data_IF_145635349806
#
_entry.id   IF_145635349806
#
_cell.length_a   1.000
_cell.length_b   1.000
_cell.length_c   1.000
_cell.angle_alpha   90.00
_cell.angle_beta   90.00
_cell.angle_gamma   90.00
#
_symmetry.space_group_name_H-M   'P 1'
#
loop_
_entity.id
_entity.type
_entity.pdbx_description
1 polymer ?
#
# COMPACT_ATOMS: atom_id res chain seq x y z
N UNK A 1 -22.46 -47.07 21.36
CA UNK A 1 -21.03 -46.76 20.64
C UNK A 1 -20.74 -45.75 19.93
N UNK A 2 -19.88 -44.88 20.44
CA UNK A 2 -19.75 -43.32 20.71
C UNK A 2 -18.24 -43.60 19.15
N UNK A 3 -18.25 -43.17 18.17
CA UNK A 3 -17.29 -43.06 17.23
C UNK A 3 -16.67 -41.46 17.36
N UNK A 4 -15.25 -42.09 18.06
CA UNK A 4 -14.38 -40.77 17.82
C UNK A 4 -14.00 -40.42 16.44
N UNK A 5 -14.54 -39.68 16.09
CA UNK A 5 -13.88 -39.02 14.92
C UNK A 5 -12.36 -38.24 14.98
N UNK A 6 -11.53 -39.53 14.55
CA UNK A 6 -9.64 -38.93 14.55
C UNK A 6 -9.85 -37.84 13.95
N UNK A 7 -8.97 -36.65 14.46
CA UNK A 7 -8.50 -35.74 13.74
C UNK A 7 -8.19 -36.08 12.15
N UNK A 8 -8.63 -35.81 10.91
CA UNK A 8 -8.18 -36.25 9.64
C UNK A 8 -6.58 -35.42 9.62
N UNK A 9 -5.95 -36.70 9.30
CA UNK A 9 -4.83 -36.30 8.33
C UNK A 9 -4.23 -34.80 7.95
N UNK A 10 -5.16 -34.20 7.36
CA UNK A 10 -5.63 -32.99 6.65
C UNK A 10 -5.51 -32.10 8.22
N UNK A 11 -5.88 -31.98 8.99
CA UNK A 11 -5.96 -30.91 10.45
C UNK A 11 -4.84 -30.67 10.79
N UNK A 12 -3.80 -31.95 10.80
CA UNK A 12 -2.40 -32.06 11.62
C UNK A 12 -1.94 -30.95 10.81
N UNK A 13 -1.73 -31.33 9.03
CA UNK A 13 -1.24 -30.58 7.64
C UNK A 13 -1.52 -29.13 7.91
N UNK A 14 -2.68 -28.81 8.05
CA UNK A 14 -2.97 -27.50 8.21
C UNK A 14 -2.45 -26.58 9.87
N UNK A 15 -2.74 -27.53 11.00
CA UNK A 15 -2.47 -26.93 12.03
C UNK A 15 -0.63 -26.61 12.02
N UNK A 16 0.44 -27.38 11.17
CA UNK A 16 1.71 -27.31 10.89
C UNK A 16 1.52 -26.18 10.14
N UNK A 17 1.31 -25.69 8.95
CA UNK A 17 1.15 -25.14 8.24
C UNK A 17 1.13 -23.40 9.31
N UNK A 18 -0.10 -23.46 9.63
CA UNK A 18 -0.35 -22.25 10.62
C UNK A 18 0.45 -21.85 11.37
N UNK A 19 1.47 -23.28 11.66
CA UNK A 19 2.44 -22.76 12.84
C UNK A 19 3.62 -22.44 12.08
N UNK A 20 4.09 -22.90 11.02
CA UNK A 20 5.30 -22.43 10.48
C UNK A 20 5.09 -20.64 10.23
N UNK A 21 3.62 -20.36 9.35
CA UNK A 21 3.11 -18.76 9.18
C UNK A 21 3.26 -18.05 10.35
N UNK A 22 3.01 -18.43 11.11
CA UNK A 22 3.08 -17.86 12.29
C UNK A 22 4.62 -17.65 12.88
N UNK A 23 5.27 -18.66 12.96
CA UNK A 23 6.71 -18.15 13.29
C UNK A 23 7.47 -17.58 12.51
N UNK A 24 7.29 -18.17 10.97
CA UNK A 24 7.74 -17.28 9.70
C UNK A 24 7.35 -15.95 9.90
N UNK A 25 6.20 -15.50 10.67
CA UNK A 25 5.62 -14.08 10.47
C UNK A 25 6.74 -13.09 11.49
N UNK A 26 6.48 -13.81 12.82
CA UNK A 26 6.80 -13.34 14.19
C UNK A 26 8.58 -13.23 13.82
N UNK A 27 9.51 -14.04 13.21
CA UNK A 27 10.88 -13.96 12.64
C UNK A 27 11.03 -12.44 12.13
N UNK A 28 10.22 -12.39 10.48
CA UNK A 28 10.14 -11.40 10.26
C UNK A 28 10.00 -9.56 11.04
N UNK A 29 9.11 -9.91 11.98
CA UNK A 29 9.20 -9.05 12.36
C UNK A 29 10.06 -8.70 13.60
N UNK A 30 10.41 -9.73 14.29
CA UNK A 30 12.14 -9.72 14.93
C UNK A 30 13.32 -9.20 13.90
N UNK A 31 13.11 -9.60 12.57
CA UNK A 31 13.87 -8.96 11.63
C UNK A 31 13.71 -7.64 11.75
N UNK A 32 12.41 -7.19 11.53
CA UNK A 32 12.19 -5.43 11.42
C UNK A 32 12.87 -4.76 12.26
N UNK A 33 12.40 -5.61 13.54
CA UNK A 33 12.83 -4.58 14.81
C UNK A 33 14.12 -4.39 15.06
N UNK A 34 14.78 -5.66 14.80
CA UNK A 34 16.15 -5.67 14.88
C UNK A 34 17.31 -4.84 13.77
N UNK A 35 16.59 -4.53 12.88
CA UNK A 35 17.13 -3.76 11.55
C UNK A 35 17.40 -2.75 11.79
N UNK A 36 16.36 -1.59 13.13
CA UNK A 36 16.38 -0.33 13.57
C UNK A 36 17.42 0.28 14.57
N UNK A 37 18.34 -1.31 15.04
CA UNK A 37 19.63 -1.00 15.60
C UNK A 37 20.78 -1.61 15.40
N UNK A 38 20.63 -2.45 14.18
CA UNK A 38 21.42 -2.92 13.58
C UNK A 38 22.87 -2.14 13.36
N UNK A 39 24.17 -1.83 13.24
CA UNK A 39 25.13 -0.72 13.19
C UNK A 39 25.73 -1.18 11.89
N UNK A 40 26.25 -2.39 11.39
CA UNK A 40 26.44 -2.67 10.68
C UNK A 40 26.14 -2.84 9.00
N UNK A 41 25.08 -2.42 8.78
CA UNK A 41 24.33 -2.02 7.56
C UNK A 41 24.82 -0.57 6.91
N UNK A 42 25.37 -1.11 4.97
CA UNK A 42 25.48 -0.63 4.57
C UNK A 42 24.20 0.40 4.60
N UNK A 43 24.24 1.64 4.85
CA UNK A 43 22.53 2.50 4.85
C UNK A 43 22.99 3.59 3.74
N UNK A 44 22.46 3.46 2.65
CA UNK A 44 22.56 4.39 1.80
C UNK A 44 21.24 5.28 1.95
N UNK A 45 21.96 6.96 1.44
CA UNK A 45 21.02 7.74 1.53
C UNK A 45 20.88 8.32 0.11
N UNK A 46 19.17 8.65 -0.32
CA UNK A 46 19.26 8.94 -1.79
C UNK A 46 18.07 10.10 -1.57
N UNK A 47 19.01 11.38 -2.52
CA UNK A 47 18.02 12.95 -2.38
C UNK A 47 16.65 12.57 -3.06
N UNK A 48 15.96 12.84 -3.10
CA UNK A 48 14.53 12.41 -3.94
C UNK A 48 13.56 14.44 -3.67
N UNK A 49 12.86 14.77 -4.43
CA UNK A 49 12.42 15.50 -4.05
C UNK A 49 11.82 16.20 -2.66
N UNK A 50 11.26 15.50 -2.13
CA UNK A 50 11.03 16.09 -0.64
C UNK A 50 12.13 15.99 0.39
N UNK A 51 13.08 15.06 0.65
CA UNK A 51 14.60 15.39 0.93
C UNK A 51 15.33 13.79 0.85
N UNK A 52 16.11 13.32 1.85
CA UNK A 52 17.06 12.62 1.70
C UNK A 52 16.20 11.30 2.49
N UNK A 53 16.33 10.34 1.81
CA UNK A 53 15.37 8.64 2.51
C UNK A 53 17.06 7.87 2.20
N UNK A 54 17.06 7.15 3.90
CA UNK A 54 18.14 6.46 4.06
C UNK A 54 17.41 5.39 3.71
N UNK A 55 18.05 4.09 2.93
CA UNK A 55 17.75 2.47 2.64
C UNK A 55 18.50 2.10 3.65
N UNK A 56 19.43 0.60 3.17
CA UNK A 56 19.74 -0.21 3.10
C UNK A 56 20.19 -1.30 2.69
N UNK A 57 21.20 -1.27 2.44
CA UNK A 57 21.90 -2.39 1.09
C UNK A 57 22.06 -4.20 1.65
N UNK A 58 21.40 -4.64 1.06
CA UNK A 58 21.31 -5.91 1.31
C UNK A 58 21.31 -6.99 -0.07
N UNK A 59 21.63 -8.42 0.16
CA UNK A 59 22.08 -9.26 -0.96
C UNK A 59 20.69 -10.24 -1.40
N UNK A 60 20.47 -10.21 -2.85
CA UNK A 60 20.02 -11.01 -3.71
C UNK A 60 20.39 -12.58 -3.80
N UNK A 61 19.39 -13.33 -3.58
CA UNK A 61 19.11 -14.55 -3.80
C UNK A 61 20.41 -15.28 -4.53
N UNK A 62 21.16 -14.83 -5.39
CA UNK A 62 22.30 -15.29 -5.83
C UNK A 62 23.39 -14.26 -5.75
N UNK A 63 23.23 -13.56 -4.70
CA UNK A 63 24.17 -12.97 -3.97
C UNK A 63 24.63 -11.63 -4.29
N UNK A 64 24.31 -11.18 -4.99
CA UNK A 64 24.32 -9.53 -5.83
C UNK A 64 24.11 -8.59 -5.04
N UNK A 65 24.58 -7.20 -4.74
CA UNK A 65 24.08 -6.47 -3.93
C UNK A 65 22.73 -5.87 -4.19
N UNK A 66 21.49 -5.19 -3.72
CA UNK A 66 20.77 -4.61 -4.03
C UNK A 66 20.65 -3.23 -3.02
N UNK A 67 19.43 -2.28 -3.38
CA UNK A 67 19.19 -1.45 -2.17
C UNK A 67 17.34 -1.39 -1.86
N UNK A 68 17.20 -1.31 -0.64
CA UNK A 68 15.71 -1.70 -0.56
C UNK A 68 15.51 0.05 0.15
N UNK A 69 14.41 0.93 0.32
CA UNK A 69 14.02 1.79 0.57
C UNK A 69 12.41 2.02 1.42
N UNK A 70 11.89 1.54 2.16
CA UNK A 70 10.87 0.92 2.45
C UNK A 70 9.98 2.19 3.45
N UNK A 71 8.85 1.88 2.97
CA UNK A 71 7.54 3.22 3.35
C UNK A 71 8.28 4.22 3.21
N UNK A 72 8.40 4.87 2.42
CA UNK A 72 8.77 6.46 1.97
C UNK A 72 7.66 6.64 1.78
N UNK A 73 6.83 7.91 2.57
CA UNK A 73 5.51 8.65 2.05
C UNK A 73 5.28 9.60 1.35
N UNK A 74 4.71 9.53 0.40
CA UNK A 74 4.22 9.86 -0.56
C UNK A 74 3.19 11.36 -1.26
N UNK A 75 2.66 11.38 0.50
CA UNK A 75 1.19 12.18 0.58
C UNK A 75 0.98 12.50 2.16
N UNK A 76 0.26 14.01 2.50
CA UNK A 76 0.22 13.98 3.77
C UNK A 76 -0.66 12.95 4.07
N UNK A 77 -0.68 12.55 5.49
CA UNK A 77 -1.37 11.69 6.38
C UNK A 77 -2.66 11.78 6.28
N UNK A 78 -3.74 11.13 5.48
CA UNK A 78 -5.23 11.50 5.03
C UNK A 78 -6.06 11.46 6.65
N UNK A 79 -5.58 11.92 7.70
CA UNK A 79 -6.46 12.18 9.09
C UNK A 79 -7.34 13.64 8.91
N UNK A 80 -8.10 13.25 10.22
CA UNK A 80 -8.75 14.65 10.27
C UNK A 80 -10.03 15.00 9.46
N UNK A 81 -9.35 16.62 8.91
CA UNK A 81 -10.49 17.27 7.43
C UNK A 81 -9.51 16.41 6.57
N UNK A 82 -8.75 15.78 6.36
CA UNK A 82 -8.29 15.62 4.73
C UNK A 82 -8.82 13.66 4.63
N UNK A 83 -9.08 12.98 5.79
CA UNK A 83 -9.68 11.71 5.75
C UNK A 83 -11.11 12.26 4.78
N UNK A 84 -11.21 10.58 3.93
CA UNK A 84 -12.37 10.89 2.85
C UNK A 84 -11.92 11.62 1.62
N UNK A 85 -10.97 12.80 1.47
CA UNK A 85 -10.69 13.75 0.62
C UNK A 85 -9.40 13.13 -0.44
N UNK A 86 -9.34 13.56 -1.74
CA UNK A 86 -8.24 13.36 -2.34
C UNK A 86 -7.05 13.57 -1.45
N UNK A 87 -5.98 12.78 -2.03
CA UNK A 87 -4.37 12.61 -1.13
C UNK A 87 -3.70 14.55 -1.95
N UNK A 88 -3.26 14.57 -0.49
CA UNK A 88 -2.47 15.88 -0.60
C UNK A 88 -1.26 15.46 -0.86
N UNK A 89 -0.25 15.82 -1.82
CA UNK A 89 1.20 15.77 -2.09
C UNK A 89 2.09 16.00 -1.27
N UNK A 90 2.92 15.28 -0.80
CA UNK A 90 4.19 15.78 0.82
C UNK A 90 4.96 16.64 0.19
N UNK A 91 4.93 17.81 0.09
CA UNK A 91 6.18 18.60 -0.49
C UNK A 91 7.63 18.50 0.18
N UNK A 92 7.82 17.96 1.30
CA UNK A 92 8.73 18.29 1.98
C UNK A 92 8.85 17.12 3.50
N UNK A 93 9.88 16.41 3.91
CA UNK A 93 9.67 15.38 5.20
C UNK A 93 9.94 16.67 5.91
N UNK A 94 9.54 16.34 7.48
CA UNK A 94 9.61 16.72 8.38
C UNK A 94 10.89 16.79 9.06
N UNK A 95 11.72 15.91 8.76
CA UNK A 95 13.10 15.91 9.02
C UNK A 95 14.04 15.69 7.77
N UNK A 96 15.64 16.13 7.64
CA UNK A 96 15.95 16.28 6.35
C UNK A 96 16.61 14.77 6.07
N UNK A 97 16.50 13.83 6.41
CA UNK A 97 16.50 12.85 6.22
C UNK A 97 15.62 11.95 6.80
N UNK A 98 14.94 11.00 6.15
CA UNK A 98 14.10 9.65 6.73
C UNK A 98 14.77 8.47 6.55
N UNK A 99 14.55 7.73 8.04
CA UNK A 99 14.86 6.46 7.75
C UNK A 99 14.04 5.93 6.64
N UNK A 100 13.99 5.14 5.93
CA UNK A 100 13.37 3.75 5.58
C UNK A 100 14.08 2.52 5.31
N UNK A 101 14.92 2.24 6.19
CA UNK A 101 15.26 0.81 6.24
C UNK A 101 14.35 -0.12 6.97
N UNK A 102 12.80 0.12 7.31
CA UNK A 102 12.06 -0.78 7.85
C UNK A 102 10.31 -0.73 7.85
N UNK A 103 9.88 -1.32 7.61
CA UNK A 103 8.74 -1.88 7.32
C UNK A 103 7.72 -0.61 8.23
N UNK A 104 7.19 0.09 8.23
CA UNK A 104 6.07 1.28 8.83
C UNK A 104 4.80 -0.13 8.59
N UNK A 105 3.57 0.25 9.60
CA UNK A 105 2.02 0.11 9.77
C UNK A 105 1.53 -0.30 8.61
N UNK A 106 0.52 -0.88 7.92
CA UNK A 106 -0.25 -0.89 6.70
C UNK A 106 -1.08 0.26 7.40
N UNK A 107 -2.25 0.33 6.39
CA UNK A 107 -3.02 1.29 6.30
C UNK A 107 -3.90 0.71 7.00
N UNK A 108 -4.89 1.64 7.85
CA UNK A 108 -6.03 0.79 8.44
C UNK A 108 -6.96 0.22 8.17
N UNK A 109 -7.11 -1.41 8.13
CA UNK A 109 -8.10 -2.43 7.23
C UNK A 109 -8.49 -3.11 8.40
N UNK A 110 -9.33 -3.91 7.96
CA UNK A 110 -9.84 -5.47 8.39
C UNK A 110 -8.90 -6.52 8.36
N UNK A 111 -7.79 -7.14 9.22
CA UNK A 111 -6.98 -8.54 9.34
C UNK A 111 -7.11 -9.11 8.09
N UNK A 112 -8.01 -9.56 7.81
CA UNK A 112 -7.98 -10.81 6.70
C UNK A 112 -10.03 -11.28 6.68
N UNK A 113 -10.53 -12.00 6.39
CA UNK A 113 -11.50 -12.47 5.86
C UNK A 113 -12.48 -13.09 7.05
N UNK A 114 -11.42 -13.61 7.76
CA UNK A 114 -12.14 -14.48 8.87
C UNK A 114 -11.23 -13.98 10.30
N UNK A 115 -10.50 -12.77 10.00
CA UNK A 115 -10.10 -12.06 11.48
C UNK A 115 -10.79 -10.94 11.43
N UNK A 116 -12.09 -10.50 12.41
CA UNK A 116 -12.30 -9.32 11.87
C UNK A 116 -11.65 -8.13 12.79
N UNK A 117 -10.42 -7.92 13.48
CA UNK A 117 -9.65 -7.27 13.92
C UNK A 117 -9.12 -6.10 12.92
N UNK A 118 -9.22 -4.76 13.77
CA UNK A 118 -9.35 -3.84 12.39
C UNK A 118 -7.33 -3.42 12.96
N UNK A 119 -6.89 -3.67 12.55
CA UNK A 119 -4.98 -3.03 12.63
C UNK A 119 -4.75 -1.91 11.26
N UNK A 120 -3.55 -1.49 11.71
CA UNK A 120 -2.88 -0.11 11.09
C UNK A 120 -3.37 1.00 11.52
N UNK A 121 -2.76 1.99 10.85
CA UNK A 121 -2.90 3.22 11.09
C UNK A 121 -3.56 4.31 9.60
N UNK A 122 -4.16 5.02 10.31
CA UNK A 122 -4.81 6.21 9.02
C UNK A 122 -3.75 6.88 7.99
N UNK A 123 -2.15 7.11 8.75
CA UNK A 123 -1.42 7.84 8.32
C UNK A 123 -0.49 7.27 7.60
N UNK A 124 -0.82 5.86 7.44
CA UNK A 124 0.37 5.28 6.69
C UNK A 124 0.32 5.03 4.77
N UNK A 125 0.32 6.09 4.55
CA UNK A 125 0.47 6.57 2.89
C UNK A 125 1.97 6.61 2.21
N UNK A 126 2.75 5.03 2.35
CA UNK A 126 3.69 4.99 1.71
C UNK A 126 3.69 4.22 0.48
N UNK A 127 4.93 3.91 -0.14
CA UNK A 127 5.53 3.06 -1.15
C UNK A 127 6.97 3.05 -0.99
N UNK A 128 7.31 1.59 -1.28
CA UNK A 128 8.84 1.10 -0.78
C UNK A 128 9.03 0.69 -2.28
N UNK A 129 10.53 1.19 -2.13
CA UNK A 129 11.58 1.15 -3.67
C UNK A 129 12.59 0.08 -3.22
N UNK A 130 12.62 -0.89 -4.16
CA UNK A 130 13.33 -1.90 -4.77
C UNK A 130 14.84 -1.80 -5.75
N UNK A 131 15.80 -1.99 -5.82
CA UNK A 131 16.82 -1.06 -6.86
C UNK A 131 18.21 -2.46 -7.10
N UNK A 132 18.36 -2.81 -8.04
CA UNK A 132 19.47 -3.57 -8.22
C UNK A 132 21.02 -3.02 -7.96
N UNK A 133 20.39 -1.49 -8.36
CA UNK A 133 22.12 -0.46 -8.28
C UNK A 133 21.65 0.96 -7.79
N UNK A 134 22.02 1.68 -7.27
CA UNK A 134 21.94 3.26 -7.18
C UNK A 134 22.78 3.71 -8.54
N UNK A 135 22.73 5.07 -9.14
CA UNK A 135 23.26 5.57 -9.60
C UNK A 135 24.99 5.96 -9.38
N UNK A 136 25.80 5.31 -10.54
CA UNK A 136 26.75 6.13 -10.81
C UNK A 136 26.43 7.06 -11.95
N UNK A 137 27.72 8.27 -12.53
CA UNK A 137 27.13 8.84 -13.62
C UNK A 137 27.32 8.07 -14.91
N UNK A 138 26.43 7.85 -15.60
CA UNK A 138 26.38 7.52 -16.99
C UNK A 138 26.05 5.62 -16.85
N UNK A 139 25.74 5.21 -15.85
CA UNK A 139 25.05 4.07 -15.72
C UNK A 139 23.87 4.08 -16.58
N UNK A 140 23.44 2.67 -17.41
CA UNK A 140 21.96 2.20 -17.79
C UNK A 140 21.21 2.43 -16.62
N UNK A 141 20.22 2.84 -16.98
CA UNK A 141 18.96 2.80 -16.14
C UNK A 141 18.31 1.47 -16.33
N UNK A 142 17.33 0.94 -14.89
CA UNK A 142 16.63 -0.07 -14.90
C UNK A 142 15.06 0.28 -15.33
N UNK A 143 14.31 -0.62 -16.06
CA UNK A 143 13.01 -0.55 -16.13
C UNK A 143 12.51 -0.43 -14.98
N UNK A 144 11.27 0.03 -14.81
CA UNK A 144 10.73 0.18 -13.53
C UNK A 144 9.15 -0.63 -13.57
N UNK A 145 8.98 -1.49 -12.53
CA UNK A 145 7.77 -2.00 -11.99
C UNK A 145 6.77 -1.79 -11.25
N UNK A 146 5.82 -0.66 -10.93
CA UNK A 146 4.89 -0.29 -10.17
C UNK A 146 3.95 -0.96 -10.09
N UNK A 147 3.97 -1.56 -8.69
CA UNK A 147 2.91 -2.69 -8.52
C UNK A 147 2.16 -2.49 -7.19
N UNK A 148 0.46 -2.35 -7.88
CA UNK A 148 -0.18 -2.15 -6.44
C UNK A 148 -0.95 -3.66 -5.81
N UNK A 149 -0.84 -3.72 -5.03
CA UNK A 149 -1.82 -4.50 -4.08
C UNK A 149 -3.22 -4.88 -4.47
N UNK A 150 -3.02 -6.30 -4.51
CA UNK A 150 -4.92 -6.83 -4.04
C UNK A 150 -5.15 -6.67 -2.91
N UNK A 151 -6.46 -7.28 -2.74
CA UNK A 151 -7.18 -7.46 -1.15
C UNK A 151 -8.74 -6.92 -1.56
N UNK A 152 -9.12 -6.74 -2.59
CA UNK A 152 -10.72 -6.42 -2.88
C UNK A 152 -10.88 -5.29 -2.47
N UNK A 153 -10.17 -4.27 -2.66
CA UNK A 153 -10.05 -2.65 -2.01
C UNK A 153 -10.58 -2.07 -0.45
N UNK A 154 -10.48 -3.60 0.30
CA UNK A 154 -10.84 -3.33 1.74
C UNK A 154 -9.57 -3.58 2.53
N UNK A 155 -8.33 -4.37 2.43
CA UNK A 155 -7.23 -5.17 2.28
C UNK A 155 -6.28 -4.04 1.36
N UNK A 156 -5.04 -3.51 2.02
CA UNK A 156 -3.61 -3.76 1.30
C UNK A 156 -2.49 -3.63 2.30
N UNK A 157 -1.37 -4.13 1.44
CA UNK A 157 -0.08 -4.26 2.18
C UNK A 157 0.44 -4.25 1.51
N UNK A 158 1.76 -3.80 1.61
CA UNK A 158 3.38 -4.00 0.71
C UNK A 158 4.34 -4.05 1.64
N UNK A 159 4.42 -5.17 2.66
CA UNK A 159 4.66 -5.65 3.27
C UNK A 159 6.05 -6.96 2.16
N UNK A 160 6.90 -6.67 2.54
CA UNK A 160 7.87 -8.21 1.69
C UNK A 160 7.77 -9.05 2.06
N UNK A 161 6.56 -9.65 3.57
CA UNK A 161 6.08 -10.55 4.22
C UNK A 161 5.31 -11.41 2.81
N UNK A 162 5.05 -10.90 2.66
CA UNK A 162 3.74 -11.23 1.21
C UNK A 162 3.90 -10.46 -0.29
N UNK A 163 4.68 -9.60 -0.13
CA UNK A 163 5.20 -9.39 -1.37
C UNK A 163 6.78 -8.83 -1.61
N UNK A 164 7.86 -9.85 -1.71
CA UNK A 164 9.05 -10.03 -1.72
C UNK A 164 9.32 -9.77 -2.98
N UNK A 165 10.02 -8.73 -3.49
CA UNK A 165 10.43 -8.46 -5.11
C UNK A 165 11.93 -8.87 -5.18
N UNK A 166 12.63 -9.17 -4.34
CA UNK A 166 13.69 -9.89 -4.72
C UNK A 166 14.51 -10.45 -6.25
N UNK A 167 13.40 -11.89 -6.23
CA UNK A 167 13.34 -12.57 -7.56
C UNK A 167 13.38 -11.33 -8.70
N UNK A 168 12.48 -10.33 -8.84
CA UNK A 168 12.17 -9.35 -10.16
C UNK A 168 13.82 -8.59 -9.85
N UNK A 169 13.81 -8.16 -8.94
CA UNK A 169 15.05 -7.30 -8.65
C UNK A 169 16.12 -8.18 -9.02
N UNK A 170 16.63 -9.62 -8.75
CA UNK A 170 17.64 -10.13 -9.58
C UNK A 170 17.41 -10.25 -11.12
N UNK A 171 16.44 -9.68 -11.85
CA UNK A 171 16.66 -9.43 -12.87
C UNK A 171 16.86 -8.31 -13.67
N UNK A 172 17.24 -7.22 -12.90
CA UNK A 172 17.65 -6.11 -13.17
C UNK A 172 16.62 -5.12 -13.41
N UNK A 173 15.84 -5.25 -12.59
CA UNK A 173 14.16 -4.13 -12.67
C UNK A 173 14.15 -3.43 -11.13
N UNK A 174 13.56 -2.13 -11.60
CA UNK A 174 13.54 -1.72 -9.90
C UNK A 174 11.91 -1.74 -9.71
N UNK A 175 11.71 -1.81 -8.55
CA UNK A 175 10.06 -2.66 -8.11
C UNK A 175 9.93 -1.55 -6.85
N UNK A 176 8.75 -0.60 -7.88
CA UNK A 176 8.23 -0.02 -6.19
C UNK A 176 6.46 -0.90 -5.80
N UNK A 177 6.65 -1.06 -4.31
CA UNK A 177 5.04 -1.59 -3.90
C UNK A 177 4.34 -0.18 -3.06
N UNK A 178 3.03 0.20 -3.75
CA UNK A 178 2.29 0.80 -3.14
C UNK A 178 1.35 0.54 -2.14
N UNK A 179 1.23 1.28 -0.92
CA UNK A 179 0.02 1.25 -0.13
C UNK A 179 -0.71 2.37 -0.12
N UNK A 180 -2.35 2.50 -0.29
CA UNK A 180 -3.26 3.08 -0.39
C UNK A 180 -4.40 2.72 0.62
N UNK A 181 -5.48 4.03 0.56
CA UNK A 181 -6.72 3.68 1.10
C UNK A 181 -7.27 3.02 0.54
N UNK A 182 -7.62 2.18 1.69
CA UNK A 182 -8.69 1.01 1.50
C UNK A 182 -10.37 1.41 1.86
N UNK A 183 -11.46 0.58 1.60
CA UNK A 183 -12.24 0.27 2.28
C UNK A 183 -13.39 1.86 2.02
N UNK A 184 -14.91 2.25 3.29
CA UNK A 184 -14.57 3.54 3.12
C UNK A 184 -14.02 4.64 3.28
N UNK A 185 -12.48 4.81 4.30
CA UNK A 185 -11.98 5.29 3.95
C UNK A 185 -11.26 5.85 2.71
N UNK A 186 -11.01 4.65 2.03
CA UNK A 186 -10.80 5.40 0.89
C UNK A 186 -11.70 5.39 -0.98
N UNK A 187 -12.68 4.77 -0.09
CA UNK A 187 -13.97 4.71 -1.61
C UNK A 187 -15.14 5.25 -1.40
N UNK A 188 -15.42 6.05 0.29
CA UNK A 188 -16.86 6.80 0.21
C UNK A 188 -16.99 7.85 -0.68
N UNK A 189 -18.28 7.69 -0.97
CA UNK A 189 -18.61 8.64 -1.87
C UNK A 189 -19.78 9.49 -1.44
N UNK A 190 -19.98 10.79 -1.03
CA UNK A 190 -20.56 12.23 -0.17
C UNK A 190 -20.51 13.69 -1.66
N UNK A 191 -20.84 13.81 -2.61
CA UNK A 191 -20.96 14.62 -3.58
C UNK A 191 -21.01 15.93 -2.64
N UNK A 192 -22.65 15.67 -2.26
CA UNK A 192 -22.87 17.11 -1.85
C UNK A 192 -22.12 17.72 -0.35
N UNK A 193 -21.27 16.80 -0.09
CA UNK A 193 -20.24 17.33 1.35
C UNK A 193 -18.70 17.12 0.16
N UNK A 194 -18.29 17.63 -1.12
CA UNK A 194 -17.16 17.27 -1.56
C UNK A 194 -16.20 16.32 -1.57
N UNK A 195 -17.80 15.05 -0.94
CA UNK A 195 -16.54 14.03 -1.15
C UNK A 195 -16.62 13.36 -2.40
N UNK A 196 -15.87 12.89 -3.57
CA UNK A 196 -16.66 12.51 -5.20
C UNK A 196 -16.18 11.13 -4.66
N UNK A 197 -15.84 10.44 -3.87
CA UNK A 197 -15.07 8.80 -4.30
C UNK A 197 -13.76 8.91 -4.58
N UNK A 198 -13.46 7.83 -4.78
CA UNK A 198 -12.04 7.29 -5.30
C UNK A 198 -10.39 7.90 -4.81
N UNK A 199 -11.03 7.84 -3.72
CA UNK A 199 -9.66 8.67 -2.67
C UNK A 199 -8.52 7.63 -2.90
N UNK A 200 -8.74 6.06 -2.91
CA UNK A 200 -7.75 4.99 -3.04
C UNK A 200 -6.99 5.48 -4.31
N UNK A 201 -7.82 5.24 -5.45
CA UNK A 201 -7.40 5.22 -6.60
C UNK A 201 -6.35 6.86 -6.95
N UNK A 202 -6.98 8.06 -6.16
CA UNK A 202 -6.15 8.98 -6.32
C UNK A 202 -4.92 9.02 -5.16
N UNK A 203 -4.78 8.08 -4.11
CA UNK A 203 -3.74 7.68 -3.75
C UNK A 203 -2.62 6.81 -4.76
N UNK A 204 -2.91 5.61 -5.36
CA UNK A 204 -2.26 4.95 -6.42
C UNK A 204 -1.82 6.15 -7.45
N UNK A 205 -2.42 7.21 -8.16
CA UNK A 205 -2.37 8.20 -9.28
C UNK A 205 -1.22 8.90 -8.39
N UNK A 206 -1.33 9.54 -6.87
CA UNK A 206 -0.03 10.24 -6.43
C UNK A 206 0.94 9.62 -6.32
N UNK A 207 0.87 8.51 -6.17
CA UNK A 207 2.12 7.42 -5.89
C UNK A 207 3.01 6.91 -7.31
N UNK A 208 1.77 7.13 -8.23
CA UNK A 208 2.48 7.33 -9.67
C UNK A 208 3.20 8.60 -10.14
N UNK A 209 2.64 10.13 -10.00
CA UNK A 209 3.19 10.85 -9.61
C UNK A 209 4.81 11.31 -9.58
N UNK A 210 4.34 10.58 -7.88
CA UNK A 210 5.88 10.50 -7.34
C UNK A 210 6.93 9.57 -7.73
N UNK A 211 6.31 8.41 -8.39
CA UNK A 211 7.77 7.44 -9.39
C UNK A 211 8.24 8.31 -10.38
N UNK A 212 7.07 9.40 -11.08
CA UNK A 212 7.62 9.84 -11.96
C UNK A 212 9.04 10.87 -11.98
N UNK A 213 8.46 11.47 -10.26
CA UNK A 213 9.37 12.36 -10.47
C UNK A 213 10.29 11.88 -9.40
N UNK A 214 11.02 10.71 -9.10
CA UNK A 214 11.90 10.42 -7.89
C UNK A 214 12.62 9.34 -8.73
N UNK A 215 12.35 8.47 -9.37
CA UNK A 215 12.41 6.69 -9.73
C UNK A 215 13.87 7.13 -10.27
N UNK A 216 13.98 7.90 -11.03
CA UNK A 216 15.46 8.15 -11.68
C UNK A 216 16.58 8.30 -10.20
N UNK A 217 16.50 8.88 -9.52
CA UNK A 217 17.27 8.65 -7.78
C UNK A 217 17.25 7.35 -7.53
N UNK A 218 16.80 6.46 -7.84
CA UNK A 218 16.95 4.70 -7.70
C UNK A 218 17.67 4.29 -9.27
N UNK A 219 18.03 4.52 -10.06
CA UNK A 219 18.45 4.38 -11.34
C UNK A 219 17.45 3.87 -12.00
N UNK A 220 15.76 4.21 -11.69
CA UNK A 220 14.96 3.57 -13.02
C UNK A 220 14.76 4.75 -13.43
N UNK A 221 14.32 3.88 -14.36
CA UNK A 221 14.24 4.56 -16.12
C UNK A 221 12.46 4.97 -15.87
N UNK A 222 12.65 6.38 -16.26
CA UNK A 222 11.43 7.21 -16.54
C UNK A 222 10.24 6.69 -17.43
N UNK A 223 11.13 6.69 -18.36
CA UNK A 223 10.22 6.30 -19.59
C UNK A 223 10.33 4.92 -20.01
N UNK A 224 10.72 4.13 -19.02
CA UNK A 224 10.07 2.39 -19.19
C UNK A 224 9.52 2.42 -18.12
N UNK A 225 8.56 2.54 -17.75
CA UNK A 225 7.33 2.25 -16.10
C UNK A 225 6.15 1.22 -16.31
N UNK A 226 6.43 0.34 -16.01
CA UNK A 226 5.03 -0.27 -15.95
C UNK A 226 4.30 -1.27 -14.95
N UNK A 227 3.25 -0.44 -15.05
CA UNK A 227 2.24 -0.80 -14.42
C UNK A 227 1.24 -2.04 -13.55
N UNK A 228 1.61 -2.88 -12.72
CA UNK A 228 1.33 -4.22 -12.58
C UNK A 228 0.61 -4.02 -11.09
N UNK A 229 -0.59 -5.20 -11.23
CA UNK A 229 -1.13 -5.63 -10.22
C UNK A 229 -2.05 -6.83 -10.07
N UNK A 230 -2.67 -7.37 -8.89
CA UNK A 230 -3.24 -8.49 -9.42
C UNK A 230 -4.54 -8.32 -8.22
N UNK A 231 -5.34 -9.01 -8.86
CA UNK A 231 -6.88 -8.88 -8.31
C UNK A 231 -7.19 -7.60 -8.03
N UNK A 232 -8.16 -6.58 -6.95
CA UNK A 232 -8.27 -5.41 -6.92
C UNK A 232 -6.93 -4.10 -7.31
N UNK A 233 -5.87 -4.88 -7.43
CA UNK A 233 -4.54 -3.97 -7.86
C UNK A 233 -4.63 -4.48 -9.46
N UNK A 234 -5.42 -5.47 -10.01
CA UNK A 234 -5.04 -5.46 -11.63
C UNK A 234 -6.47 -4.43 -11.73
N UNK A 235 -7.43 -4.51 -11.27
CA UNK A 235 -8.67 -3.58 -11.49
C UNK A 235 -8.23 -2.36 -11.61
N UNK A 236 -7.46 -1.49 -10.09
CA UNK A 236 -6.79 -0.51 -10.42
C UNK A 236 -6.08 -0.19 -11.56
N UNK A 237 -4.89 -0.68 -11.73
CA UNK A 237 -3.98 -0.98 -12.68
C UNK A 237 -5.13 -0.62 -14.38
N UNK A 238 -5.91 -1.36 -14.64
CA UNK A 238 -6.62 -1.27 -15.62
C UNK A 238 -7.54 0.04 -15.48
N UNK A 239 -7.36 0.38 -14.49
CA UNK A 239 -8.42 1.62 -14.65
C UNK A 239 -7.64 2.69 -14.89
N UNK A 240 -6.37 2.86 -14.11
CA UNK A 240 -5.39 3.84 -14.61
C UNK A 240 -4.70 3.55 -15.85
N UNK A 241 -4.78 2.64 -16.33
CA UNK A 241 -4.91 2.64 -17.95
C UNK A 241 -6.04 3.27 -18.71
N UNK A 242 -7.28 2.80 -18.76
CA UNK A 242 -8.04 3.90 -19.13
C UNK A 242 -8.34 5.56 -18.72
N UNK A 243 -7.42 5.99 -17.51
CA UNK A 243 -7.87 7.39 -16.98
C UNK A 243 -6.43 8.21 -17.59
N UNK A 244 -6.80 9.29 -18.59
CA UNK A 244 -5.98 10.46 -18.77
C UNK A 244 -5.33 10.94 -18.03
N UNK A 245 -5.83 11.02 -17.03
CA UNK A 245 -5.02 11.56 -15.56
C UNK A 245 -3.89 10.78 -14.99
N UNK A 246 -3.64 9.53 -15.65
CA UNK A 246 -2.64 8.40 -14.90
C UNK A 246 -1.61 7.81 -15.85
N UNK A 247 -2.36 7.52 -17.55
CA UNK A 247 -1.70 7.18 -18.29
C UNK A 247 -0.71 7.92 -19.11
N UNK A 248 -0.48 8.83 -18.65
CA UNK A 248 0.75 9.66 -18.76
C UNK A 248 2.16 9.04 -17.60
N UNK A 249 1.85 8.28 -16.70
CA UNK A 249 3.19 7.65 -16.17
C UNK A 249 3.79 6.71 -15.74
N UNK A 250 3.10 5.42 -17.16
CA UNK A 250 3.46 4.61 -17.30
C UNK A 250 3.34 4.41 -18.65
N UNK A 251 4.28 3.00 -19.17
CA UNK A 251 4.39 3.02 -20.67
C UNK A 251 3.57 1.37 -21.29
N UNK A 252 3.87 0.50 -20.45
CA UNK A 252 3.32 -0.77 -20.24
C UNK A 252 2.39 -0.94 -19.15
N UNK A 253 1.28 -2.10 -18.58
CA UNK A 253 0.46 -2.27 -17.99
C UNK A 253 0.27 -3.86 -17.90
N UNK A 254 0.29 -4.82 -16.90
CA UNK A 254 0.19 -6.10 -16.66
C UNK A 254 -0.75 -6.40 -15.23
N UNK A 255 -1.80 -6.97 -15.84
CA UNK A 255 -3.16 -7.00 -15.10
C UNK A 255 -3.40 -8.66 -14.72
N UNK A 256 -2.88 -8.88 -13.39
CA UNK A 256 -3.24 -10.42 -13.02
C UNK A 256 -4.51 -10.49 -12.12
N UNK A 257 -4.89 -11.33 -12.71
CA UNK A 257 -6.70 -12.26 -12.63
C UNK A 257 -7.61 -10.88 -12.34
N UNK A 258 -7.41 -9.70 -13.16
CA UNK A 258 -8.37 -8.87 -13.05
C UNK A 258 -8.35 -8.13 -13.96
N UNK A 259 -9.79 -7.64 -14.26
CA UNK A 259 -9.63 -6.54 -15.34
C UNK A 259 -11.15 -5.16 -14.74
N UNK A 260 -11.06 -4.01 -16.03
CA UNK A 260 -12.39 -3.26 -15.54
C UNK A 260 -13.36 -3.38 -16.32
N UNK A 261 -13.66 -4.36 -16.88
CA UNK A 261 -14.92 -5.27 -17.62
C UNK A 261 -15.81 -5.45 -16.93
N UNK A 262 -15.31 -6.07 -15.53
CA UNK A 262 -16.48 -6.74 -14.44
C UNK A 262 -17.22 -5.92 -13.72
N UNK A 263 -18.35 -5.98 -13.50
CA UNK A 263 -19.23 -5.36 -12.78
C UNK A 263 -19.22 -5.01 -11.10
N UNK A 264 -18.20 -5.77 -10.85
CA UNK A 264 -17.87 -6.43 -9.71
C UNK A 264 -16.62 -4.87 -9.09
N UNK A 265 -15.40 -4.47 -10.20
CA UNK A 265 -14.89 -3.27 -10.45
C UNK A 265 -15.98 -1.62 -9.69
N UNK A 266 -17.57 -1.90 -9.85
CA UNK A 266 -17.85 -0.63 -10.03
C UNK A 266 -18.41 -0.92 -8.48
N UNK A 267 -19.32 0.11 -8.05
CA UNK A 267 -19.59 0.28 -6.56
C UNK A 267 -21.01 1.06 -7.33
N UNK A 268 -21.83 0.04 -7.46
CA UNK A 268 -23.91 -0.06 -7.92
C UNK A 268 -23.59 1.23 -6.20
N UNK A 269 -24.50 2.01 -6.67
CA UNK A 269 -25.30 3.47 -5.69
C UNK A 269 -24.30 4.01 -4.16
N UNK A 270 -23.27 4.54 -5.04
CA UNK A 270 -22.36 5.00 -3.87
C UNK A 270 -22.31 5.66 -2.70
N UNK A 271 -23.66 6.71 -3.13
CA UNK A 271 -23.60 7.50 -1.86
C UNK A 271 -24.96 6.88 -0.95
N UNK A 272 -25.57 5.73 -1.36
CA UNK A 272 -26.62 4.81 -0.85
C UNK A 272 -26.27 4.12 0.27
N UNK A 273 -24.99 3.26 -0.29
CA UNK A 273 -24.32 2.24 0.39
C UNK A 273 -23.80 3.50 1.53
N UNK A 274 -23.04 4.79 1.31
CA UNK A 274 -22.16 5.74 2.24
C UNK A 274 -23.82 5.62 3.37
N UNK A 275 -24.75 6.20 2.73
CA UNK A 275 -25.59 6.65 3.60
C UNK A 275 -26.49 4.85 4.92
N UNK A 276 -26.14 4.21 4.30
CA UNK A 276 -26.45 2.88 5.14
C UNK A 276 -25.85 2.65 5.70
N UNK A 277 -24.01 2.78 5.63
CA UNK A 277 -22.94 2.61 6.83
C UNK A 277 -23.28 3.60 7.62
N UNK A 278 -23.40 5.07 7.13
CA UNK A 278 -23.80 6.21 8.45
C UNK A 278 -25.12 5.41 9.30
N UNK A 279 -25.97 5.03 8.69
CA UNK A 279 -27.16 4.66 9.56
C UNK A 279 -26.79 3.77 11.18
N UNK A 280 -26.04 2.81 10.39
CA UNK A 280 -25.65 1.77 11.34
C UNK A 280 -24.74 2.48 12.06
N UNK A 281 -23.71 3.33 11.78
CA UNK A 281 -23.33 4.36 13.14
C UNK A 281 -24.36 5.17 13.73
N UNK A 282 -25.08 5.36 13.53
CA UNK A 282 -26.48 6.22 14.32
C UNK A 282 -26.88 7.56 13.62
N UNK A 283 -26.36 7.57 12.63
CA UNK A 283 -26.74 8.68 11.98
C UNK A 283 -28.25 9.18 11.22
N UNK A 284 -29.07 10.14 12.06
CA UNK A 284 -30.31 10.22 11.81
C UNK A 284 -30.57 11.12 10.53
N UNK A 285 -29.52 12.30 10.19
CA UNK A 285 -29.36 12.66 8.62
C UNK A 285 -29.51 12.50 7.26
N UNK A 286 -29.90 12.80 6.49
CA UNK A 286 -30.04 12.50 5.34
C UNK A 286 -29.30 13.38 4.29
N UNK A 287 -28.43 14.47 4.84
CA UNK A 287 -27.74 15.17 3.96
C UNK A 287 -26.74 14.73 3.76
N UNK A 288 -25.12 15.21 3.09
CA UNK A 288 -23.77 14.26 2.77
C UNK A 288 -23.19 14.94 3.88
N UNK A 289 -23.50 16.48 4.23
CA UNK A 289 -22.58 16.62 5.22
C UNK A 289 -22.63 16.13 6.81
N UNK A 290 -24.28 15.97 7.01
CA UNK A 290 -24.70 15.28 8.83
C UNK A 290 -24.21 13.74 8.55
N UNK A 291 -23.95 13.21 7.19
CA UNK A 291 -23.82 11.87 6.73
C UNK A 291 -22.00 12.19 7.48
N UNK A 292 -21.13 12.87 6.56
CA UNK A 292 -20.06 13.00 6.67
C UNK A 292 -19.95 13.53 8.29
N UNK A 293 -20.15 14.36 8.96
CA UNK A 293 -20.27 14.58 10.67
C UNK A 293 -19.90 13.05 11.22
N UNK A 294 -21.06 12.32 10.96
CA UNK A 294 -21.16 11.31 11.83
C UNK A 294 -20.37 10.38 11.46
N UNK A 295 -19.21 10.03 10.75
CA UNK A 295 -18.13 9.46 9.93
C UNK A 295 -17.15 10.13 10.79
N UNK A 296 -16.98 11.34 10.89
CA UNK A 296 -15.78 12.13 11.30
C UNK A 296 -15.68 12.02 12.98
N UNK A 297 -16.90 12.24 13.86
CA UNK A 297 -17.23 12.17 14.89
C UNK A 297 -17.10 10.44 15.39
N UNK A 298 -17.67 10.00 14.58
CA UNK A 298 -17.22 8.34 15.28
C UNK A 298 -15.74 7.52 15.17
N UNK A 299 -15.33 7.94 14.17
CA UNK A 299 -13.15 7.75 14.00
C UNK A 299 -12.57 8.56 15.09
N UNK A 300 -12.90 9.50 15.19
CA UNK A 300 -12.23 10.21 16.07
C UNK A 300 -12.64 10.07 17.65
N UNK A 301 -13.81 9.44 18.14
CA UNK A 301 -13.75 8.50 19.47
C UNK A 301 -13.33 7.37 19.66
N UNK A 302 -12.85 6.65 18.27
CA UNK A 302 -11.89 5.56 18.30
C UNK A 302 -10.83 6.03 18.62
N UNK A 303 -10.32 7.02 17.74
CA UNK A 303 -8.47 7.38 18.19
C UNK A 303 -8.04 8.21 19.38
N UNK A 304 -9.17 8.39 20.25
CA UNK A 304 -9.18 9.10 21.21
C UNK A 304 -9.10 8.01 22.54
N UNK A 305 -9.51 6.66 22.02
CA UNK A 305 -9.76 5.11 22.71
C UNK A 305 -8.36 4.64 22.87
N UNK A 306 -7.17 4.76 22.06
CA UNK A 306 -6.42 4.29 21.17
C UNK A 306 -5.08 4.95 21.53
N UNK A 307 -4.76 6.30 22.29
CA UNK A 307 -4.05 7.01 22.56
C UNK A 307 -3.94 6.84 23.98
#
# INVERSE_FOLDING_TARGET
SCCRVQPSTMTLKWATLQLVIILWYAWHQLKQFLLRFWPFLERPIVEVRQGGVQGVTARLPNGERYHYFKCIPYSKPPVGELRFRPPVPLEKFEQPVLDCSYERDDFVQVQGPHDLRVVGVESSLHLSVFTPGLPPEGASKYPVIVYIPGGGLRACTNSTFIYDPVHIVQQGVVVVTVAYRVGPLGFLCLPGAGISGNAGLKDQRLALKWVHENISKFRGDTENVTLMGQSAGAWSAYLHYLSPNSRKYFHRAIFQSGDACTESVFQLDPEEKARKLAKLLGCRGSSDREVLSTYLHNLNKRTCKNR
#
